data_IF_575313515929
#
_entry.id   IF_575313515929
#
_cell.length_a   1.000
_cell.length_b   1.000
_cell.length_c   1.000
_cell.angle_alpha   90.00
_cell.angle_beta   90.00
_cell.angle_gamma   90.00
#
_symmetry.space_group_name_H-M   'P 1'
#
loop_
_entity.id
_entity.type
_entity.pdbx_description
1 polymer ?
#
# COMPACT_ATOMS: atom_id res chain seq x y z
N UNK A 1 1.14 -14.44 20.43
CA UNK A 1 2.22 -13.95 21.18
C UNK A 1 3.35 -14.45 20.11
N UNK A 2 4.09 -13.23 19.62
CA UNK A 2 4.86 -13.38 18.44
C UNK A 2 6.39 -14.44 18.67
N UNK A 3 6.40 -15.88 17.86
CA UNK A 3 7.95 -16.60 18.37
C UNK A 3 8.87 -16.34 17.22
N UNK A 4 9.90 -16.55 17.80
CA UNK A 4 11.07 -15.75 17.03
C UNK A 4 11.43 -16.58 15.80
N UNK A 5 11.06 -17.39 15.99
CA UNK A 5 11.81 -18.59 14.76
C UNK A 5 10.51 -19.09 13.82
N UNK A 6 9.20 -18.45 14.24
CA UNK A 6 8.05 -18.94 13.31
C UNK A 6 8.06 -17.87 11.97
N UNK A 7 8.15 -18.11 10.43
CA UNK A 7 7.71 -17.13 9.82
C UNK A 7 6.22 -16.61 9.21
N UNK A 8 5.76 -15.62 9.65
CA UNK A 8 4.61 -14.88 9.95
C UNK A 8 4.57 -14.03 8.46
N UNK A 9 3.72 -14.43 7.21
CA UNK A 9 3.89 -13.40 6.23
C UNK A 9 3.35 -12.41 6.66
N UNK A 10 2.56 -11.67 7.48
CA UNK A 10 2.17 -10.35 7.49
C UNK A 10 2.94 -9.85 8.95
N UNK A 11 3.55 -10.14 9.89
CA UNK A 11 4.57 -9.52 10.52
C UNK A 11 5.79 -9.59 11.10
N UNK A 12 6.72 -10.68 10.32
CA UNK A 12 7.70 -11.02 10.77
C UNK A 12 9.12 -10.47 9.83
N UNK A 13 8.93 -9.71 8.95
CA UNK A 13 9.54 -9.39 7.93
C UNK A 13 10.30 -8.03 8.85
N UNK A 14 11.26 -7.84 8.92
CA UNK A 14 12.65 -7.18 9.74
C UNK A 14 13.53 -6.48 8.34
N UNK A 15 12.97 -5.24 8.01
CA UNK A 15 13.70 -4.81 7.32
C UNK A 15 14.23 -3.10 7.27
N UNK A 16 15.23 -2.48 5.84
CA UNK A 16 15.19 -0.97 6.46
C UNK A 16 13.86 -0.54 5.03
N UNK A 17 13.88 0.99 4.92
CA UNK A 17 12.71 1.19 4.42
C UNK A 17 13.72 1.11 3.23
N UNK A 18 14.75 1.53 2.95
CA UNK A 18 15.76 1.66 1.89
C UNK A 18 16.23 0.24 1.51
N UNK A 19 16.07 -0.75 2.00
CA UNK A 19 16.04 -2.40 1.39
C UNK A 19 14.47 -3.00 0.88
N UNK A 20 13.50 -2.06 1.45
CA UNK A 20 12.56 -2.45 0.57
C UNK A 20 11.98 -1.23 -0.38
N UNK A 21 12.85 -0.20 -0.81
CA UNK A 21 12.40 0.54 -1.14
C UNK A 21 13.32 -0.01 -3.00
N UNK A 22 14.16 -1.03 -2.97
CA UNK A 22 14.38 -1.58 -4.03
C UNK A 22 13.67 -2.89 -4.24
N UNK A 23 13.11 -3.27 -3.05
CA UNK A 23 12.09 -4.22 -3.58
C UNK A 23 10.48 -3.71 -4.66
N UNK A 24 10.66 -2.61 -4.35
CA UNK A 24 9.65 -1.57 -5.10
C UNK A 24 10.29 -1.63 -6.46
N UNK A 25 11.36 -1.18 -6.02
CA UNK A 25 12.29 -0.49 -7.80
C UNK A 25 12.00 -1.92 -8.65
N UNK A 26 12.02 -3.29 -7.53
CA UNK A 26 12.08 -4.55 -8.78
C UNK A 26 11.01 -4.56 -9.47
N UNK A 27 9.70 -4.59 -8.50
CA UNK A 27 8.49 -4.66 -8.75
C UNK A 27 7.98 -3.82 -10.34
N UNK A 28 8.49 -2.40 -9.33
CA UNK A 28 8.20 -1.34 -10.99
C UNK A 28 9.06 -1.27 -12.36
N UNK A 29 10.17 -2.30 -12.07
CA UNK A 29 11.15 -2.51 -13.35
C UNK A 29 10.22 -3.75 -13.91
N UNK A 30 9.85 -4.94 -12.79
CA UNK A 30 8.92 -6.39 -13.86
C UNK A 30 10.10 -7.60 -13.69
N UNK A 31 10.94 -7.13 -12.67
CA UNK A 31 11.83 -7.63 -11.72
C UNK A 31 11.66 -8.89 -11.43
N UNK A 32 11.99 -9.91 -12.12
CA UNK A 32 11.42 -11.09 -11.02
C UNK A 32 10.14 -12.12 -11.10
N UNK A 33 9.36 -11.22 -12.05
CA UNK A 33 7.80 -11.16 -12.84
C UNK A 33 7.81 -11.76 -14.28
N UNK A 34 7.25 -12.47 -14.83
CA UNK A 34 6.58 -12.42 -15.80
C UNK A 34 6.01 -11.13 -16.62
N UNK A 35 6.21 -10.32 -17.01
CA UNK A 35 5.00 -9.39 -17.49
C UNK A 35 3.33 -9.47 -17.61
N UNK A 36 3.04 -10.55 -18.01
CA UNK A 36 1.59 -11.36 -17.77
C UNK A 36 1.01 -11.61 -16.10
N UNK A 37 2.10 -12.25 -15.28
CA UNK A 37 2.23 -12.02 -13.78
C UNK A 37 2.04 -10.68 -13.28
N UNK A 38 2.56 -10.04 -13.58
CA UNK A 38 2.87 -8.51 -13.62
C UNK A 38 1.57 -7.43 -13.67
N UNK A 39 1.25 -7.79 -14.82
CA UNK A 39 -0.12 -7.15 -15.35
C UNK A 39 -1.42 -7.64 -14.41
N UNK A 40 -1.39 -9.06 -13.71
CA UNK A 40 -2.44 -9.60 -13.20
C UNK A 40 -2.64 -8.94 -12.25
N UNK A 41 -1.23 -8.43 -11.31
CA UNK A 41 -1.15 -7.98 -10.08
C UNK A 41 -1.52 -6.77 -9.92
N UNK A 42 -1.16 -5.93 -10.85
CA UNK A 42 -1.48 -4.15 -11.04
C UNK A 42 -3.45 -3.98 -11.48
N UNK A 43 -3.89 -5.61 -11.85
CA UNK A 43 -5.11 -5.39 -12.16
C UNK A 43 -5.71 -5.27 -11.11
N UNK A 44 -7.47 -4.76 -11.14
CA UNK A 44 -7.87 -4.76 -9.97
C UNK A 44 -8.90 -5.98 -10.23
N UNK A 45 -8.89 -6.69 -8.85
CA UNK A 45 -9.78 -7.81 -8.96
C UNK A 45 -11.21 -7.14 -8.03
N UNK A 46 -10.99 -7.13 -6.75
CA UNK A 46 -12.21 -6.82 -5.80
C UNK A 46 -12.27 -5.22 -5.33
N UNK A 47 -13.31 -4.35 -6.09
CA UNK A 47 -13.44 -2.93 -4.84
C UNK A 47 -13.42 -3.26 -3.77
N UNK A 48 -12.81 -2.39 -3.09
CA UNK A 48 -12.75 -2.24 -1.54
C UNK A 48 -13.58 -2.05 -1.26
N UNK A 49 -14.94 -2.69 -0.46
CA UNK A 49 -16.40 -2.67 0.65
C UNK A 49 -16.12 -1.28 1.12
N UNK A 50 -16.55 -0.09 1.29
CA UNK A 50 -16.81 0.56 2.56
C UNK A 50 -17.65 -0.15 3.61
N UNK A 51 -18.30 -1.11 4.03
CA UNK A 51 -18.97 -2.03 4.86
C UNK A 51 -17.73 -2.81 5.50
N UNK A 52 -16.80 -2.99 5.29
CA UNK A 52 -15.55 -4.03 5.53
C UNK A 52 -15.02 -3.52 6.98
N UNK A 53 -14.71 -4.73 7.72
CA UNK A 53 -14.54 -4.84 9.00
C UNK A 53 -13.58 -3.75 10.21
N UNK A 54 -12.79 -3.52 8.71
CA UNK A 54 -11.45 -2.76 9.32
C UNK A 54 -11.88 -1.11 8.90
N UNK A 55 -13.14 -0.91 8.28
CA UNK A 55 -13.35 0.14 7.55
C UNK A 55 -14.27 1.03 8.83
N UNK A 56 -13.92 2.35 9.14
CA UNK A 56 -14.99 3.12 9.82
C UNK A 56 -16.24 3.09 8.95
N UNK A 57 -17.06 3.30 10.43
CA UNK A 57 -18.50 2.94 10.11
C UNK A 57 -18.87 4.39 8.92
N UNK A 58 -18.21 5.16 8.25
CA UNK A 58 -18.54 6.50 7.78
C UNK A 58 -17.79 6.80 6.43
N UNK A 59 -17.40 5.50 6.19
CA UNK A 59 -16.61 5.59 4.30
C UNK A 59 -17.54 6.13 3.77
N UNK A 60 -16.59 6.70 2.85
CA UNK A 60 -17.97 7.62 1.67
C UNK A 60 -18.07 6.42 0.43
N UNK A 61 -19.09 6.28 0.04
CA UNK A 61 -19.61 5.27 -1.12
C UNK A 61 -18.43 5.45 -2.09
N UNK A 62 -18.32 6.52 -2.40
CA UNK A 62 -17.42 6.95 -3.32
C UNK A 62 -15.68 6.72 -3.73
N UNK A 63 -15.41 6.08 -2.31
CA UNK A 63 -13.94 4.81 -2.27
C UNK A 63 -14.38 3.62 -3.05
N UNK A 64 -15.04 3.32 -2.95
CA UNK A 64 -15.33 2.08 -3.80
C UNK A 64 -15.16 2.09 -5.18
N UNK A 65 -15.61 3.35 -5.92
CA UNK A 65 -15.23 3.15 -7.50
C UNK A 65 -13.37 3.72 -7.76
N UNK A 66 -12.83 3.93 -7.03
CA UNK A 66 -11.53 4.24 -6.93
C UNK A 66 -10.42 3.59 -6.37
N UNK A 67 -10.95 2.86 -4.94
CA UNK A 67 -9.97 1.58 -4.21
C UNK A 67 -10.37 0.43 -4.48
N UNK A 68 -9.52 -0.36 -4.76
CA UNK A 68 -9.59 -2.17 -5.03
C UNK A 68 -8.19 -2.54 -4.40
N UNK A 69 -8.68 -3.96 -4.77
CA UNK A 69 -7.80 -5.16 -3.97
C UNK A 69 -7.58 -5.58 -5.78
N UNK A 70 -5.93 -5.91 -5.79
CA UNK A 70 -5.08 -6.41 -6.84
C UNK A 70 -4.46 -7.88 -6.42
N UNK A 71 -3.37 -8.35 -6.72
CA UNK A 71 -3.28 -9.65 -6.05
C UNK A 71 -2.33 -9.06 -4.96
N UNK A 72 -1.81 -8.76 -4.21
CA UNK A 72 -0.46 -8.57 -2.63
C UNK A 72 -1.07 -7.07 -2.68
N UNK A 73 -1.59 -6.18 -3.29
CA UNK A 73 -1.75 -4.69 -3.23
C UNK A 73 -3.16 -4.02 -3.24
N UNK A 74 -3.13 -3.08 -2.57
CA UNK A 74 -4.29 -2.31 -3.14
C UNK A 74 -4.15 -1.44 -4.21
N UNK A 75 -4.89 -1.18 -5.13
CA UNK A 75 -4.80 -0.18 -5.95
C UNK A 75 -6.10 1.07 -5.77
N UNK A 76 -5.22 1.96 -6.46
CA UNK A 76 -5.73 3.30 -6.80
C UNK A 76 -5.97 3.52 -7.81
N UNK A 77 -7.18 4.21 -8.74
CA UNK A 77 -6.80 4.86 -9.90
C UNK A 77 -7.69 6.32 -9.25
N UNK A 78 -6.49 7.10 -10.47
CA UNK A 78 -6.90 8.38 -10.38
C UNK A 78 -6.65 9.26 -11.55
N UNK A 79 -7.69 9.32 -12.45
CA UNK A 79 -7.24 10.01 -13.44
C UNK A 79 -6.39 9.48 -14.73
N UNK A 80 -6.30 7.86 -14.79
CA UNK A 80 -5.56 7.17 -15.47
C UNK A 80 -4.06 7.49 -15.32
N UNK A 81 -4.16 7.33 -13.72
CA UNK A 81 -2.53 7.66 -12.25
C UNK A 81 -2.63 6.23 -11.62
N UNK A 82 -2.79 5.10 -12.03
CA UNK A 82 -3.23 4.19 -11.24
C UNK A 82 -1.46 3.80 -9.85
N UNK A 83 -2.13 4.01 -8.91
CA UNK A 83 -1.28 3.30 -7.89
C UNK A 83 -1.14 2.20 -7.44
N UNK A 84 0.15 1.59 -6.87
CA UNK A 84 -0.24 0.50 -5.72
C UNK A 84 0.09 0.95 -4.72
N UNK A 85 -0.80 0.64 -3.62
CA UNK A 85 0.00 0.49 -2.33
C UNK A 85 -0.85 -0.46 -1.00
N UNK A 86 -0.22 -0.01 -0.04
CA UNK A 86 -0.18 -1.34 1.06
C UNK A 86 0.34 -0.51 2.47
N UNK A 87 -0.29 -1.11 3.54
CA UNK A 87 0.38 -0.53 4.72
C UNK A 87 0.78 -1.90 5.79
N UNK A 88 0.77 -1.50 6.75
CA UNK A 88 1.29 -2.26 8.16
C UNK A 88 0.89 -1.35 9.81
N UNK A 89 0.55 -2.17 10.35
CA UNK A 89 -0.11 -1.50 11.47
C UNK A 89 0.30 -2.87 12.55
N UNK A 90 1.77 -2.72 13.10
CA UNK A 90 1.89 -3.92 14.24
C UNK A 90 2.44 -3.04 15.99
N UNK A 91 1.20 -2.17 15.82
CA UNK A 91 1.24 -1.30 17.24
C UNK A 91 2.41 0.08 16.96
N UNK A 92 3.28 -0.20 17.79
CA UNK A 92 3.84 1.23 17.71
C UNK A 92 4.81 1.21 16.04
N UNK A 93 5.08 0.37 15.80
CA UNK A 93 5.80 0.29 14.17
C UNK A 93 4.61 -0.29 12.81
N UNK A 94 4.72 1.27 12.20
CA UNK A 94 3.46 1.60 11.30
C UNK A 94 4.76 1.53 9.74
N UNK A 95 3.87 1.21 8.49
CA UNK A 95 4.35 1.19 7.82
C UNK A 95 3.77 1.34 6.56
N UNK A 96 4.28 2.43 5.36
CA UNK A 96 3.59 2.48 4.01
C UNK A 96 4.14 2.45 2.84
N UNK A 97 3.40 2.38 2.20
CA UNK A 97 4.37 2.08 0.46
C UNK A 97 3.08 2.63 -0.58
N UNK A 98 3.36 3.34 -1.20
CA UNK A 98 3.35 3.87 -2.42
C UNK A 98 3.48 3.96 -3.81
N UNK A 99 3.05 2.72 -4.89
CA UNK A 99 3.96 2.94 -6.47
C UNK A 99 3.12 3.46 -7.17
N UNK A 100 4.19 3.87 -7.99
CA UNK A 100 3.13 4.24 -9.50
C UNK A 100 3.68 3.44 -10.66
N UNK A 101 3.13 2.19 -10.97
CA UNK A 101 3.64 1.29 -12.36
C UNK A 101 4.14 2.78 -13.54
N UNK A 102 3.47 3.52 -13.95
CA UNK A 102 3.19 4.35 -15.11
C UNK A 102 4.90 5.32 -15.00
N UNK A 103 5.21 6.36 -14.26
CA UNK A 103 6.35 6.73 -13.58
C UNK A 103 7.33 6.26 -13.16
N UNK A 104 6.84 4.75 -12.62
CA UNK A 104 8.18 4.14 -12.04
C UNK A 104 8.28 4.95 -10.74
N UNK A 105 7.69 5.25 -10.00
CA UNK A 105 8.04 6.09 -8.88
C UNK A 105 7.32 5.54 -7.92
N UNK A 106 7.73 5.95 -6.38
CA UNK A 106 7.34 5.07 -5.53
C UNK A 106 7.82 6.17 -3.85
N UNK A 107 6.74 5.64 -2.93
CA UNK A 107 7.18 5.95 -1.62
C UNK A 107 7.02 5.52 -0.49
N UNK A 108 8.12 4.67 0.26
CA UNK A 108 7.91 3.88 1.18
C UNK A 108 8.19 4.62 2.53
N UNK A 109 7.85 4.42 3.33
CA UNK A 109 7.77 5.16 4.87
C UNK A 109 7.70 4.08 5.41
N UNK A 110 8.59 3.79 6.80
CA UNK A 110 8.23 3.34 8.56
C UNK A 110 8.52 4.16 9.10
N UNK A 111 7.33 3.88 10.35
CA UNK A 111 7.64 4.37 11.55
C UNK A 111 8.56 3.81 12.82
N UNK A 112 8.14 4.27 13.75
CA UNK A 112 8.20 3.48 15.42
C UNK A 112 7.44 4.33 16.17
N UNK A 113 6.14 4.42 15.64
CA UNK A 113 5.23 5.87 16.46
C UNK A 113 3.76 5.30 16.05
N UNK A 114 2.90 5.13 16.84
CA UNK A 114 1.26 4.49 17.22
C UNK A 114 0.62 5.90 15.99
N UNK A 115 1.16 6.76 16.06
CA UNK A 115 0.74 7.71 15.19
C UNK A 115 1.38 7.76 13.74
N UNK A 116 1.86 6.86 13.58
CA UNK A 116 2.63 6.93 12.39
C UNK A 116 2.07 7.29 11.01
N UNK A 117 0.87 6.42 10.92
CA UNK A 117 0.05 6.40 9.68
C UNK A 117 -0.64 7.88 9.50
N UNK A 118 -0.96 8.44 10.67
CA UNK A 118 -1.41 9.66 10.82
C UNK A 118 -0.45 10.86 10.19
N UNK A 119 0.94 10.40 9.90
CA UNK A 119 1.65 11.38 9.04
C UNK A 119 1.72 11.15 7.62
N UNK A 120 1.37 9.58 7.74
CA UNK A 120 2.05 9.10 6.67
C UNK A 120 1.13 9.72 5.12
N UNK A 121 0.11 9.84 5.32
CA UNK A 121 -0.70 10.93 4.47
C UNK A 121 -0.01 11.95 3.55
N UNK A 122 -0.32 13.18 4.54
CA UNK A 122 0.50 14.68 3.98
C UNK A 122 2.16 14.10 3.61
N UNK A 123 2.91 13.27 3.98
CA UNK A 123 4.51 12.91 3.52
C UNK A 123 3.96 12.15 1.70
N UNK A 124 3.48 11.63 1.67
CA UNK A 124 2.65 10.67 0.71
C UNK A 124 1.78 11.48 -0.45
N UNK A 125 1.13 11.94 -0.10
CA UNK A 125 0.69 13.12 -1.33
C UNK A 125 1.77 14.20 -1.81
N UNK A 126 2.34 14.49 -1.03
CA UNK A 126 3.76 15.76 -1.26
C UNK A 126 4.31 14.53 -2.30
N UNK A 127 4.86 13.49 -2.07
CA UNK A 127 6.07 12.86 -2.85
C UNK A 127 5.06 12.03 -4.03
N UNK A 128 3.90 12.06 -3.77
CA UNK A 128 3.39 11.26 -5.17
C UNK A 128 2.76 12.58 -5.92
N UNK A 129 2.87 12.90 -5.72
CA UNK A 129 1.80 15.02 -6.14
C UNK A 129 0.89 14.22 -6.82
N UNK A 130 0.00 13.80 -5.76
CA UNK A 130 -1.67 13.45 -5.93
C UNK A 130 -1.98 13.12 -4.40
N UNK A 131 -3.79 13.13 -4.23
CA UNK A 131 -4.43 12.99 -3.35
C UNK A 131 -4.34 11.14 -2.99
N UNK A 132 -3.86 10.54 -1.67
CA UNK A 132 -3.70 8.93 -1.29
C UNK A 132 -5.35 9.04 -0.95
N UNK A 133 -6.24 8.58 -1.56
CA UNK A 133 -7.13 8.15 -1.31
C UNK A 133 -7.37 6.88 0.11
N UNK A 134 -6.57 6.51 -0.55
CA UNK A 134 -6.40 4.71 0.82
C UNK A 134 -6.41 5.24 2.59
N UNK A 135 -6.15 6.61 2.26
CA UNK A 135 -5.95 6.87 4.08
C UNK A 135 -7.56 7.17 4.41
N UNK A 136 -8.12 7.53 4.04
CA UNK A 136 -9.68 7.71 4.23
C UNK A 136 -10.21 6.22 4.36
N UNK A 137 -9.78 5.24 3.68
CA UNK A 137 -10.54 3.69 4.44
C UNK A 137 -9.29 2.94 5.41
N UNK A 138 -7.82 3.53 5.25
CA UNK A 138 -6.97 3.03 6.14
C UNK A 138 -6.84 4.00 7.89
N UNK A 139 -7.74 4.05 8.75
CA UNK A 139 -7.91 4.27 9.91
C UNK A 139 -7.69 3.51 11.08
#
# INVERSE_FOLDING_TARGET
>A
MWKPNEAGAASTLNTTAGDYALFVDALLNGKGLKPETLREMETPQVAIDPACRICTKQEPKELSKNLFWGLGWGIQRNDGRDALWHWGDNGSFKAFVMAEPKSKSGVVMFTNSQKGLEVAKPVVDEAMGEESLMFDWVK
#
